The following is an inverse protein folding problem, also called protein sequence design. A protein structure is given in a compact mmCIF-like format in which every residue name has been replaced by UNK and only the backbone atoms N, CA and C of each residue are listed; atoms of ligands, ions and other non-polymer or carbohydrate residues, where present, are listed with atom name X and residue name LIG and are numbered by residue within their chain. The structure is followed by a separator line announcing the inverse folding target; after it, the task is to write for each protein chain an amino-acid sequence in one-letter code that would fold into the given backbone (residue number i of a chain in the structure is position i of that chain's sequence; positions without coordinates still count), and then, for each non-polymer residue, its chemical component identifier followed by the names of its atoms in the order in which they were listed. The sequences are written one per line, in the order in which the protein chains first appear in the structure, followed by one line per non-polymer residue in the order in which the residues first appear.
data_IF_585302311020
#
_entry.id   IF_585302311020
#
_cell.length_a   1.000
_cell.length_b   1.000
_cell.length_c   1.000
_cell.angle_alpha   90.00
_cell.angle_beta   90.00
_cell.angle_gamma   90.00
#
_symmetry.space_group_name_H-M   'P 1'
#
loop_
_entity.id
_entity.type
_entity.pdbx_description
1 polymer ?
#
# COMPACT_ATOMS: atom_id res chain seq x y z
N UNK A 1 -15.43 -8.85 -5.18
CA UNK A 1 -15.59 -8.64 -4.91
C UNK A 1 -15.87 -8.25 -4.40
N UNK A 2 -16.01 -8.09 -4.56
CA UNK A 2 -16.08 -7.47 -3.87
C UNK A 2 -15.52 -6.98 -3.36
N UNK A 3 -15.03 -6.73 -3.37
CA UNK A 3 -15.14 -6.02 -2.80
C UNK A 3 -14.61 -5.94 -3.09
N UNK A 4 -14.18 -5.33 -3.34
CA UNK A 4 -13.95 -4.41 -3.38
C UNK A 4 -13.72 -3.57 -3.30
N UNK A 5 -13.64 -4.00 -3.83
CA UNK A 5 -14.02 -2.69 -3.65
C UNK A 5 -14.62 -2.29 -3.43
N UNK A 6 -14.71 -2.34 -3.11
CA UNK A 6 -15.11 -1.64 -2.91
C UNK A 6 -14.73 -0.78 -1.75
N UNK A 7 -14.19 -0.73 -1.16
CA UNK A 7 -13.82 -0.23 -0.43
C UNK A 7 -13.15 0.45 -0.27
N UNK A 8 -12.97 0.28 -1.68
CA UNK A 8 -11.61 1.38 -1.76
C UNK A 8 -12.48 2.67 -1.54
N UNK A 9 -13.70 2.96 -1.92
CA UNK A 9 -13.85 4.36 -2.04
C UNK A 9 -13.86 5.37 -0.94
N UNK A 10 -14.72 4.76 -0.61
CA UNK A 10 -14.95 5.14 0.87
C UNK A 10 -13.94 6.09 1.54
N UNK A 11 -13.10 5.27 1.49
CA UNK A 11 -11.41 5.84 1.93
C UNK A 11 -11.21 6.99 1.52
N UNK A 12 -11.71 6.96 0.10
CA UNK A 12 -10.71 7.96 -0.31
C UNK A 12 -11.18 9.74 0.01
N UNK A 13 -12.33 9.45 1.00
CA UNK A 13 -12.52 10.82 1.57
C UNK A 13 -11.15 11.19 2.72
N UNK A 14 -11.50 10.19 3.54
CA UNK A 14 -11.32 10.92 4.71
C UNK A 14 -9.53 11.03 4.55
N UNK A 15 -9.11 11.01 3.63
CA UNK A 15 -7.74 11.06 3.04
C UNK A 15 -7.40 11.97 3.32
N UNK A 16 -7.42 13.19 3.10
CA UNK A 16 -7.17 14.40 3.76
C UNK A 16 -6.09 14.67 4.55
N UNK A 17 -6.46 14.19 6.04
CA UNK A 17 -5.74 14.25 7.11
C UNK A 17 -4.87 12.95 7.01
N UNK A 18 -5.62 11.85 6.77
CA UNK A 18 -4.72 10.96 6.70
C UNK A 18 -3.22 10.75 6.29
N UNK A 19 -3.34 11.45 4.93
CA UNK A 19 -2.39 11.67 3.73
C UNK A 19 -1.30 12.00 4.57
N UNK A 20 -1.70 13.74 5.16
CA UNK A 20 -0.66 14.33 5.88
C UNK A 20 0.18 13.85 7.01
N UNK A 21 -0.82 12.91 7.55
CA UNK A 21 0.08 12.30 8.98
C UNK A 21 1.00 10.90 8.82
N UNK A 22 0.29 10.12 7.29
CA UNK A 22 1.13 9.15 6.99
C UNK A 22 2.51 9.94 5.70
N UNK A 23 2.47 11.18 5.10
CA UNK A 23 3.80 11.77 5.01
C UNK A 23 4.73 12.28 6.21
N UNK A 24 4.17 12.48 7.02
CA UNK A 24 5.21 13.19 7.95
C UNK A 24 5.68 11.94 8.44
N UNK A 25 5.05 10.85 8.73
CA UNK A 25 5.35 9.24 9.47
C UNK A 25 6.78 8.67 8.10
N UNK A 26 6.66 9.07 7.13
CA UNK A 26 7.15 8.49 5.99
C UNK A 26 8.54 9.50 6.09
N UNK A 27 8.67 10.59 6.59
CA UNK A 27 9.70 11.29 6.37
C UNK A 27 9.90 10.55 8.24
N UNK A 28 9.47 10.31 8.99
CA UNK A 28 10.45 10.02 10.24
C UNK A 28 10.64 8.43 10.48
N UNK A 29 10.40 8.04 9.42
CA UNK A 29 10.53 6.26 9.17
C UNK A 29 10.78 6.10 7.67
N UNK A 30 11.68 6.33 7.48
CA UNK A 30 12.13 6.19 5.99
C UNK A 30 12.14 4.83 5.24
N UNK A 31 12.48 4.35 6.02
CA UNK A 31 12.90 2.52 5.70
C UNK A 31 11.64 2.02 4.98
N UNK A 32 10.58 2.29 6.44
CA UNK A 32 9.33 2.06 5.44
C UNK A 32 8.44 3.02 4.56
N UNK A 33 8.82 3.90 4.45
CA UNK A 33 8.26 4.40 3.37
C UNK A 33 9.38 4.04 2.33
N UNK A 34 10.36 3.37 2.27
CA UNK A 34 11.33 2.61 0.54
C UNK A 34 10.66 1.34 0.63
N UNK A 35 10.16 0.95 1.67
CA UNK A 35 9.41 -0.33 1.51
C UNK A 35 8.25 -0.24 0.60
N UNK A 36 7.43 0.92 0.76
CA UNK A 36 6.38 1.20 0.46
C UNK A 36 6.50 0.98 -0.93
N UNK A 37 7.60 2.10 -1.49
CA UNK A 37 8.51 2.52 -2.76
C UNK A 37 8.38 1.25 -4.07
N UNK A 38 9.27 0.18 -2.92
CA UNK A 38 9.81 -0.75 -3.26
C UNK A 38 8.91 -2.04 -3.98
N UNK A 39 7.66 -1.98 -3.22
CA UNK A 39 6.66 -3.03 -3.30
C UNK A 39 5.80 -2.11 -4.19
N UNK A 40 5.58 -1.21 -4.46
CA UNK A 40 5.08 -0.23 -5.72
C UNK A 40 5.65 -0.69 -7.11
N UNK A 41 6.91 -0.76 -6.62
CA UNK A 41 7.76 -0.52 -8.42
C UNK A 41 7.70 -2.14 -8.51
N UNK A 42 7.59 -3.47 -7.55
CA UNK A 42 7.71 -4.55 -7.79
C UNK A 42 6.63 -4.74 -8.74
N UNK A 43 5.51 -4.23 -7.84
CA UNK A 43 3.87 -4.61 -8.84
C UNK A 43 3.85 -4.24 -9.99
N UNK A 44 4.80 -2.93 -9.82
CA UNK A 44 4.49 -2.55 -11.65
C UNK A 44 4.99 -3.46 -12.69
N UNK A 45 6.52 -3.67 -12.25
CA UNK A 45 6.90 -4.94 -12.86
C UNK A 45 6.22 -6.20 -13.19
N UNK A 46 5.64 -6.90 -11.86
CA UNK A 46 4.66 -7.66 -11.89
C UNK A 46 3.73 -7.65 -13.21
N UNK A 47 3.12 -6.58 -13.19
CA UNK A 47 1.69 -6.24 -14.16
C UNK A 47 2.24 -5.97 -15.23
N UNK A 48 3.42 -5.77 -15.73
CA UNK A 48 3.91 -5.44 -17.06
C UNK A 48 4.56 -6.88 -17.60
N UNK A 49 4.58 -7.55 -16.68
CA UNK A 49 5.37 -8.87 -16.95
C UNK A 49 4.67 -9.65 -17.93
N UNK A 50 4.96 -10.16 -19.29
CA UNK A 50 4.29 -10.74 -20.58
C UNK A 50 3.00 -11.89 -20.11
N UNK A 51 3.37 -12.96 -18.60
CA UNK A 51 3.17 -14.60 -19.02
C UNK A 51 2.00 -14.34 -17.81
N UNK A 52 1.49 -14.99 -17.39
CA UNK A 52 0.68 -14.69 -16.12
C UNK A 52 1.17 -15.94 -15.13
N UNK A 53 2.36 -16.79 -15.67
CA UNK A 53 3.16 -17.91 -14.26
C UNK A 53 2.19 -18.54 -13.64
N UNK A 54 0.94 -19.01 -14.40
CA UNK A 54 0.45 -20.55 -14.04
C UNK A 54 -0.56 -19.64 -13.12
N UNK A 55 -0.74 -18.38 -13.02
CA UNK A 55 -1.96 -17.57 -12.13
C UNK A 55 -1.07 -16.86 -11.13
N UNK A 56 0.17 -17.89 -10.81
CA UNK A 56 0.78 -16.97 -9.19
C UNK A 56 1.31 -15.33 -9.95
N UNK A 57 1.51 -14.70 -10.65
CA UNK A 57 1.71 -13.49 -11.16
C UNK A 57 0.29 -12.86 -10.66
N UNK A 58 -0.71 -13.20 -10.37
CA UNK A 58 -2.54 -12.45 -9.94
C UNK A 58 -1.95 -12.58 -8.34
N UNK A 59 -1.66 -13.70 -8.25
CA UNK A 59 -1.70 -13.42 -6.85
C UNK A 59 -0.69 -12.96 -5.60
N UNK A 60 0.38 -12.70 -6.52
CA UNK A 60 1.13 -12.27 -5.81
C UNK A 60 1.55 -10.77 -6.62
N UNK A 61 0.55 -9.95 -6.77
CA UNK A 61 0.13 -8.85 -6.78
C UNK A 61 -0.74 -8.36 -5.91
N UNK A 62 -1.87 -9.59 -5.90
CA UNK A 62 -2.77 -9.40 -4.48
C UNK A 62 -2.09 -9.37 -3.34
N UNK A 63 -0.99 -10.14 -3.33
CA UNK A 63 0.19 -9.83 -1.69
C UNK A 63 0.69 -8.66 -1.90
N UNK A 64 1.56 -8.21 -2.49
CA UNK A 64 1.92 -7.28 -2.70
C UNK A 64 0.99 -5.83 -2.16
N UNK A 65 0.08 -5.65 -3.11
CA UNK A 65 -0.97 -4.72 -2.47
C UNK A 65 -1.58 -4.88 -0.91
N UNK A 66 -1.47 -5.97 -0.57
CA UNK A 66 -1.89 -6.24 1.11
C UNK A 66 -0.75 -5.54 1.73
N UNK A 67 0.47 -6.13 1.29
CA UNK A 67 1.67 -5.66 2.10
C UNK A 67 1.58 -4.13 2.07
N UNK A 68 1.93 -3.81 1.28
CA UNK A 68 1.44 -1.98 0.96
C UNK A 68 0.24 -1.35 2.24
N UNK A 69 -0.81 -2.11 1.77
CA UNK A 69 -2.16 -1.67 2.51
C UNK A 69 -1.52 -1.42 4.50
N UNK A 70 -0.82 -2.40 4.55
CA UNK A 70 -0.24 -2.99 6.29
C UNK A 70 0.92 -2.52 6.54
N UNK A 71 1.78 -1.78 6.01
CA UNK A 71 2.70 -0.66 5.32
C UNK A 71 2.10 0.43 5.72
N UNK A 72 1.14 1.10 4.91
CA UNK A 72 0.73 2.63 5.43
C UNK A 72 -0.38 2.20 6.42
N UNK A 73 -0.85 1.04 7.30
CA UNK A 73 -1.54 1.47 8.44
C UNK A 73 -0.35 1.51 9.69
N UNK A 74 0.48 0.70 9.67
CA UNK A 74 1.82 0.87 10.48
C UNK A 74 2.04 2.35 10.39
N UNK A 75 2.39 3.12 9.41
CA UNK A 75 2.80 4.57 9.14
C UNK A 75 1.55 5.15 9.88
N UNK A 76 0.15 4.84 10.04
CA UNK A 76 -1.14 5.45 10.89
C UNK A 76 -0.94 4.97 12.14
N UNK A 77 -0.22 3.72 12.45
CA UNK A 77 -0.48 3.69 13.26
C UNK A 77 0.28 4.22 14.27
N UNK A 78 1.91 4.75 14.26
CA UNK A 78 2.82 5.14 14.62
C UNK A 78 2.35 7.00 14.73
N UNK A 79 2.03 7.43 13.59
CA UNK A 79 1.21 8.58 14.13
C UNK A 79 0.25 9.03 14.54
N UNK A 80 -0.67 7.49 15.12
CA UNK A 80 -1.19 8.06 16.52
C UNK A 80 -0.55 8.24 18.06
N UNK A 81 0.31 7.13 17.24
CA UNK A 81 0.70 7.26 19.02
C UNK A 81 1.77 7.98 19.29
N UNK A 82 2.34 8.88 17.91
CA UNK A 82 3.39 9.61 18.29
C UNK A 82 2.75 11.20 18.19
N UNK A 83 1.44 10.94 18.34
CA UNK A 83 0.80 12.73 18.95
C UNK A 83 0.62 12.99 20.31
#
# INVERSE_FOLDING_TARGET
MKFVMGMALGIALSIGGATMLAQNEKAMHPRIAKAIEALKDSRAYMEAAPHDFGGHKADAIRATDEAIKQLNFALAYRAAKDR
#
